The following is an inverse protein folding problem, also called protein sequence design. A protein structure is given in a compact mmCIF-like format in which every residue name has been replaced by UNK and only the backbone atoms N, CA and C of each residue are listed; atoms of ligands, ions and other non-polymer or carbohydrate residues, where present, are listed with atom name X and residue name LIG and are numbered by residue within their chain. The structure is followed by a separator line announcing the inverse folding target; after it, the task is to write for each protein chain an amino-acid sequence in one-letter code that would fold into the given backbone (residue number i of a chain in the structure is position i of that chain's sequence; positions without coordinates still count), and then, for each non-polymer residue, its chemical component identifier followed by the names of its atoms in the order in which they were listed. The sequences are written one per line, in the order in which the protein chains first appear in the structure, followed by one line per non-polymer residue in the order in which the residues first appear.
data_IF_288622331808
#
_entry.id   IF_288622331808
#
_cell.length_a   1.000
_cell.length_b   1.000
_cell.length_c   1.000
_cell.angle_alpha   90.00
_cell.angle_beta   90.00
_cell.angle_gamma   90.00
#
_symmetry.space_group_name_H-M   'P 1'
#
loop_
_entity.id
_entity.type
_entity.pdbx_description
1 polymer ?
#
# COMPACT_ATOMS: atom_id res chain seq x y z
N UNK A 1 5.48 12.26 8.55
CA UNK A 1 5.23 13.04 7.12
C UNK A 1 4.42 12.20 6.28
N UNK A 2 2.84 13.33 5.99
CA UNK A 2 2.27 12.41 5.31
C UNK A 2 2.48 12.24 3.47
N UNK A 3 1.25 11.18 3.43
CA UNK A 3 1.58 10.24 2.11
C UNK A 3 0.95 11.46 1.00
N UNK A 4 0.44 12.69 1.30
CA UNK A 4 0.09 13.43 -0.04
C UNK A 4 1.31 14.42 -0.09
N UNK A 5 2.44 14.28 0.13
CA UNK A 5 3.65 15.01 -0.72
C UNK A 5 4.28 14.53 -2.03
N UNK A 6 3.69 15.01 -3.20
CA UNK A 6 4.00 14.61 -4.13
C UNK A 6 4.78 13.75 -4.62
N UNK A 7 6.38 13.94 -4.15
CA UNK A 7 7.19 13.29 -4.59
C UNK A 7 7.77 11.77 -4.38
N UNK A 8 6.55 11.66 -3.04
CA UNK A 8 6.28 10.18 -1.87
C UNK A 8 5.42 9.60 -3.00
N UNK A 9 4.32 10.14 -3.67
CA UNK A 9 3.20 9.53 -3.42
C UNK A 9 3.48 8.30 -4.90
N UNK A 10 4.13 8.98 -6.01
CA UNK A 10 4.56 8.16 -6.91
C UNK A 10 5.49 6.79 -6.77
N UNK A 11 6.57 6.63 -6.18
CA UNK A 11 7.57 5.73 -5.47
C UNK A 11 6.42 4.86 -4.53
N UNK A 12 5.90 5.16 -3.37
CA UNK A 12 4.98 4.68 -2.48
C UNK A 12 3.66 3.46 -3.61
N UNK A 13 2.87 4.67 -4.52
CA UNK A 13 1.84 4.43 -4.63
C UNK A 13 2.28 2.93 -5.90
N UNK A 14 3.79 2.95 -6.25
CA UNK A 14 4.26 1.96 -6.95
C UNK A 14 4.18 0.63 -6.08
N UNK A 15 5.35 0.99 -4.55
CA UNK A 15 5.29 -0.11 -3.10
C UNK A 15 3.95 -0.60 -3.07
N UNK A 16 2.89 -0.18 -3.16
CA UNK A 16 1.73 -0.36 -2.50
C UNK A 16 1.40 -1.54 -3.58
N UNK A 17 1.31 -1.16 -4.65
CA UNK A 17 0.79 -1.67 -5.78
C UNK A 17 1.49 -3.39 -6.01
N UNK A 18 2.98 -3.24 -5.51
CA UNK A 18 3.41 -4.79 -5.83
C UNK A 18 3.46 -5.61 -4.68
N UNK A 19 2.89 -5.04 -3.17
CA UNK A 19 2.22 -5.54 -2.17
C UNK A 19 1.32 -6.12 -2.09
N UNK A 20 0.42 -5.13 -2.75
CA UNK A 20 -1.13 -5.69 -3.14
C UNK A 20 -0.68 -7.45 -3.97
N UNK A 21 -0.05 -7.07 -5.18
CA UNK A 21 0.36 -8.23 -6.17
C UNK A 21 0.87 -9.14 -5.22
N UNK A 22 1.65 -9.21 -4.12
CA UNK A 22 2.62 -10.20 -3.40
C UNK A 22 1.34 -11.25 -2.73
N UNK A 23 0.35 -10.65 -2.31
CA UNK A 23 -0.33 -11.04 -1.77
C UNK A 23 -0.45 -11.63 -0.41
N UNK A 24 -0.61 -13.16 0.20
CA UNK A 24 -0.54 -14.14 1.15
C UNK A 24 1.33 -14.05 1.19
N UNK A 25 2.08 -14.18 0.10
CA UNK A 25 3.20 -14.42 0.32
C UNK A 25 3.84 -12.92 0.86
N UNK A 26 3.25 -11.93 0.72
CA UNK A 26 4.50 -11.11 1.51
C UNK A 26 5.47 -10.20 0.39
N UNK A 27 5.42 -9.42 0.43
CA UNK A 27 6.54 -8.79 -0.34
C UNK A 27 7.98 -7.84 0.89
N UNK A 28 9.02 -8.78 0.19
CA UNK A 28 10.06 -9.00 0.98
C UNK A 28 10.81 -7.32 1.11
N UNK A 29 11.73 -7.19 2.13
CA UNK A 29 12.49 -6.25 2.99
C UNK A 29 13.81 -6.31 2.14
N UNK A 30 14.19 -4.89 2.14
CA UNK A 30 15.45 -5.40 1.53
C UNK A 30 15.49 -4.97 0.03
N UNK A 31 14.12 -4.83 -0.99
CA UNK A 31 14.33 -4.34 -2.40
C UNK A 31 14.16 -2.54 -2.17
N UNK A 32 14.36 -1.98 -3.89
CA UNK A 32 14.20 -0.79 -3.70
C UNK A 32 13.63 0.03 -3.49
N UNK A 33 12.11 -0.32 -2.84
CA UNK A 33 10.81 0.19 -2.46
C UNK A 33 10.97 -0.24 -0.72
N UNK A 34 12.30 -0.52 0.07
CA UNK A 34 12.29 -0.67 1.10
C UNK A 34 11.64 0.49 2.08
N UNK A 35 12.31 1.52 1.66
CA UNK A 35 12.07 2.45 2.39
C UNK A 35 10.59 3.27 2.59
N UNK A 36 10.23 2.55 0.84
CA UNK A 36 8.60 3.35 1.21
C UNK A 36 7.39 1.73 1.92
N UNK A 37 7.90 0.70 1.81
CA UNK A 37 7.30 0.36 3.07
C UNK A 37 7.50 0.46 3.88
N UNK A 38 8.75 0.39 4.96
CA UNK A 38 8.69 1.11 6.10
C UNK A 38 7.64 2.07 6.21
N UNK A 39 7.73 3.47 5.71
CA UNK A 39 7.02 4.28 5.68
C UNK A 39 5.34 3.92 5.64
N UNK A 40 5.19 3.03 4.72
CA UNK A 40 3.77 2.78 4.75
C UNK A 40 3.05 2.06 5.78
N UNK A 41 3.94 1.46 6.58
CA UNK A 41 4.01 0.43 7.90
C UNK A 41 3.45 1.64 8.68
N UNK A 42 4.47 2.57 8.90
CA UNK A 42 4.37 3.62 9.89
C UNK A 42 2.78 4.37 9.55
N UNK A 43 2.27 4.76 8.71
CA UNK A 43 0.97 5.23 8.25
C UNK A 43 -0.30 4.36 8.55
N UNK A 44 0.28 2.59 8.55
CA UNK A 44 -0.69 1.65 8.44
C UNK A 44 -1.13 0.88 7.69
N UNK A 45 -1.13 1.51 6.39
CA UNK A 45 -1.07 0.81 5.06
C UNK A 45 -0.40 -0.54 4.41
N UNK A 46 0.61 -0.92 5.31
CA UNK A 46 1.01 -2.02 4.77
C UNK A 46 1.32 -2.72 6.55
N UNK A 47 1.80 -4.09 6.47
CA UNK A 47 1.87 -4.70 7.68
C UNK A 47 3.68 -5.45 7.94
N UNK A 48 4.25 -5.38 8.49
CA UNK A 48 5.34 -6.25 8.22
C UNK A 48 5.04 -7.68 9.03
N UNK A 49 5.26 -8.62 8.63
CA UNK A 49 4.90 -9.82 10.05
C UNK A 49 6.44 -10.72 10.45
N UNK A 50 6.25 -11.52 10.74
CA UNK A 50 7.32 -11.97 11.38
C UNK A 50 8.73 -12.64 10.61
N UNK A 51 7.89 -12.63 9.49
CA UNK A 51 9.03 -13.45 8.76
C UNK A 51 9.77 -12.11 7.85
N UNK A 52 9.53 -10.65 8.26
CA UNK A 52 10.33 -9.23 7.28
C UNK A 52 9.42 -9.16 6.05
N UNK A 53 8.38 -10.11 6.04
CA UNK A 53 7.80 -9.53 4.68
C UNK A 53 6.48 -8.74 4.71
N UNK A 54 6.02 -7.74 3.68
CA UNK A 54 5.07 -6.99 3.87
C UNK A 54 3.86 -7.35 3.19
N UNK A 55 2.62 -7.48 4.13
CA UNK A 55 1.49 -7.52 3.19
C UNK A 55 0.67 -6.11 3.31
N UNK A 56 -0.25 -5.83 2.77
CA UNK A 56 -1.53 -4.98 2.75
C UNK A 56 -2.39 -4.89 3.32
N UNK A 57 -2.73 -3.97 4.36
CA UNK A 57 -4.21 -3.54 5.44
C UNK A 57 -5.07 -3.49 4.76
N UNK A 58 -6.24 -3.71 5.06
CA UNK A 58 -7.39 -3.26 5.09
C UNK A 58 -7.55 -1.68 4.62
N UNK A 59 -6.91 -0.51 4.85
CA UNK A 59 -6.38 0.64 4.61
C UNK A 59 -5.81 0.83 3.54
N UNK A 60 -4.91 -0.38 3.40
CA UNK A 60 -3.98 -0.09 2.01
C UNK A 60 -4.24 -0.67 0.87
N UNK A 61 -5.45 -1.50 0.95
CA UNK A 61 -6.04 -1.85 0.28
C UNK A 61 -7.17 -1.14 -0.28
N UNK A 62 -8.00 -0.94 0.42
CA UNK A 62 -8.48 0.73 0.30
C UNK A 62 -8.18 1.80 -0.40
N UNK A 63 -6.95 1.97 0.22
CA UNK A 63 -6.26 3.02 -0.74
C UNK A 63 -5.41 3.28 -2.28
N UNK A 64 -4.85 1.66 -2.38
CA UNK A 64 -4.73 0.72 -3.42
C UNK A 64 -5.95 1.48 -4.69
N UNK A 65 -7.19 0.75 -4.22
CA UNK A 65 -8.34 0.38 -4.71
C UNK A 65 -8.78 2.20 -5.77
N UNK A 66 -8.54 2.90 -4.64
CA UNK A 66 -8.84 4.46 -4.86
C UNK A 66 -7.70 5.21 -6.26
N UNK A 67 -6.34 5.03 -5.62
CA UNK A 67 -5.64 6.01 -6.37
C UNK A 67 -4.68 4.45 -7.63
N UNK A 68 -4.87 3.39 -7.65
CA UNK A 68 -3.94 2.62 -8.27
C UNK A 68 -4.86 2.18 -9.49
N UNK A 69 -5.98 1.63 -8.95
CA UNK A 69 -6.94 0.85 -9.61
C UNK A 69 -8.39 2.18 -10.26
N UNK A 70 -8.00 3.21 -9.94
CA UNK A 70 -9.27 4.50 -10.02
C UNK A 70 -10.20 3.63 -9.72
N UNK A 71 -10.20 2.80 -9.25
CA UNK A 71 -11.79 2.07 -9.39
C UNK A 71 -12.38 3.26 -8.75
N UNK A 72 -13.19 3.66 -9.71
CA UNK A 72 -14.29 4.81 -8.57
C UNK A 72 -15.72 3.59 -7.79
N UNK A 73 -15.42 4.40 -6.51
CA UNK A 73 -15.90 3.37 -5.59
C UNK A 73 -17.61 3.36 -5.86
N UNK A 74 -17.90 2.08 -5.75
CA UNK A 74 -19.10 2.18 -6.44
C UNK A 74 -20.27 2.73 -5.69
N UNK A 75 -20.39 3.50 -6.53
CA UNK A 75 -21.42 4.82 -5.34
C UNK A 75 -22.16 4.35 -4.68
N UNK A 76 -22.35 4.70 -3.46
CA UNK A 76 -23.15 4.09 -1.99
C UNK A 76 -24.15 3.95 -2.69
N UNK A 77 -25.14 2.93 -2.96
CA UNK A 77 -26.14 2.52 -2.87
C UNK A 77 -26.73 3.57 -1.95
N UNK A 78 -27.45 4.88 -1.74
CA UNK A 78 -28.04 5.29 -0.86
C UNK A 78 -29.73 4.77 -0.77
N UNK A 79 -29.82 4.23 0.18
CA UNK A 79 -31.28 3.77 0.80
C UNK A 79 -32.26 4.67 0.93
#
# INVERSE_FOLDING_TARGET
MPWDDPYLETCCRAALHRVVLSGDVGRPDGLKDGRCLHRMAAMRFTCQRADGRFTATPAGLARHRHEILHDRAPAAVQS
#
